data_IF_410041831725
#
_entry.id   IF_410041831725
#
_cell.length_a   1.000
_cell.length_b   1.000
_cell.length_c   1.000
_cell.angle_alpha   90.00
_cell.angle_beta   90.00
_cell.angle_gamma   90.00
#
_symmetry.space_group_name_H-M   'P 1'
#
loop_
_entity.id
_entity.type
_entity.pdbx_description
1 polymer ?
#
# COMPACT_ATOMS: atom_id res chain seq x y z
N UNK A 1 3.23 -12.79 -32.31
CA UNK A 1 1.83 -11.42 -32.42
C UNK A 1 0.69 -12.62 -31.14
N UNK A 2 1.35 -11.86 -29.92
CA UNK A 2 0.01 -12.46 -28.85
C UNK A 2 -1.29 -12.26 -28.91
N UNK A 3 -2.20 -13.23 -28.95
CA UNK A 3 -3.65 -12.79 -28.70
C UNK A 3 -4.01 -12.05 -28.08
N UNK A 4 -5.49 -11.32 -28.19
CA UNK A 4 -6.12 -10.31 -27.20
C UNK A 4 -6.63 -10.59 -26.52
N UNK A 5 -6.71 -11.81 -25.74
CA UNK A 5 -7.18 -12.34 -24.69
C UNK A 5 -5.43 -12.56 -23.59
N UNK A 6 -4.87 -13.22 -24.51
CA UNK A 6 -3.25 -12.94 -23.93
C UNK A 6 -3.07 -11.41 -23.04
N UNK A 7 -3.02 -10.32 -23.96
CA UNK A 7 -2.86 -9.15 -23.64
C UNK A 7 -3.83 -8.37 -22.21
N UNK A 8 -5.30 -8.93 -22.71
CA UNK A 8 -6.27 -8.52 -21.34
C UNK A 8 -5.70 -9.26 -20.44
N UNK A 9 -5.39 -10.49 -20.27
CA UNK A 9 -5.13 -11.21 -19.07
C UNK A 9 -3.66 -10.23 -18.69
N UNK A 10 -2.85 -10.05 -19.61
CA UNK A 10 -1.52 -8.99 -19.08
C UNK A 10 -1.92 -8.06 -18.53
N UNK A 11 -2.56 -7.28 -18.93
CA UNK A 11 -3.50 -5.86 -18.49
C UNK A 11 -4.22 -6.17 -16.95
N UNK A 12 -5.10 -6.99 -16.60
CA UNK A 12 -5.69 -7.26 -15.95
C UNK A 12 -4.27 -7.59 -14.70
N UNK A 13 -3.10 -7.93 -15.02
CA UNK A 13 -2.13 -8.82 -14.02
C UNK A 13 -1.13 -7.33 -13.61
N UNK A 14 -1.10 -6.43 -14.72
CA UNK A 14 0.05 -5.09 -14.26
C UNK A 14 -1.30 -3.75 -13.53
N UNK A 15 -2.35 -3.80 -14.00
CA UNK A 15 -3.16 -3.23 -13.40
C UNK A 15 -3.66 -3.34 -11.90
N UNK A 16 -4.19 -2.51 -11.25
CA UNK A 16 -4.91 -3.03 -9.73
C UNK A 16 -5.94 -3.69 -10.81
N UNK A 17 -6.37 -5.01 -9.74
CA UNK A 17 -7.94 -5.74 -10.24
C UNK A 17 -9.01 -4.05 -10.42
N UNK A 18 -10.23 -4.29 -11.61
CA UNK A 18 -10.69 -3.02 -11.76
C UNK A 18 -11.12 -2.64 -9.86
N UNK A 19 -10.42 -1.53 -9.87
CA UNK A 19 -11.08 -0.81 -8.74
C UNK A 19 -11.70 0.26 -9.34
N UNK A 20 -13.02 -0.05 -9.43
CA UNK A 20 -13.63 1.09 -9.52
C UNK A 20 -13.83 1.92 -8.08
N UNK A 21 -12.54 3.03 -8.61
CA UNK A 21 -12.47 4.13 -7.31
C UNK A 21 -13.90 4.61 -7.25
N UNK A 22 -14.57 4.36 -6.02
CA UNK A 22 -15.90 4.86 -5.82
C UNK A 22 -16.28 5.98 -5.93
N UNK A 23 -16.79 6.54 -6.85
CA UNK A 23 -17.42 7.90 -7.15
C UNK A 23 -18.03 7.89 -6.08
N UNK A 24 -17.81 8.77 -5.16
CA UNK A 24 -18.34 8.79 -3.79
C UNK A 24 -19.64 9.90 -4.28
N UNK A 25 -20.57 9.08 -4.59
CA UNK A 25 -21.75 9.54 -3.84
C UNK A 25 -22.41 8.68 -2.42
N UNK A 26 -22.73 9.82 -1.84
CA UNK A 26 -23.22 9.27 -0.27
C UNK A 26 -24.60 8.15 -0.87
N UNK A 27 -24.39 6.95 -0.67
CA UNK A 27 -25.55 5.99 -0.55
C UNK A 27 -25.71 5.43 0.23
N UNK A 28 -26.31 6.13 1.43
CA UNK A 28 -26.94 6.19 2.34
C UNK A 28 -27.43 4.83 3.10
N UNK A 29 -26.33 4.08 3.47
CA UNK A 29 -26.61 2.37 4.08
C UNK A 29 -26.07 2.95 5.39
N UNK A 30 -27.33 2.42 6.22
CA UNK A 30 -27.10 3.11 8.05
C UNK A 30 -25.73 2.46 8.04
N UNK A 31 -25.37 3.19 9.19
CA UNK A 31 -24.28 3.48 10.02
C UNK A 31 -24.33 2.66 11.00
N UNK A 32 -23.03 1.09 10.38
CA UNK A 32 -22.84 0.70 12.24
C UNK A 32 -22.03 1.53 12.06
N UNK A 33 -22.31 2.30 13.84
CA UNK A 33 -21.24 3.52 14.52
C UNK A 33 -20.07 2.72 14.33
N UNK A 34 -19.14 3.49 13.33
CA UNK A 34 -17.41 3.10 13.83
C UNK A 34 -17.09 4.09 14.28
N UNK A 35 -16.23 3.83 15.10
CA UNK A 35 -15.65 4.52 16.80
C UNK A 35 -14.35 5.43 15.97
N UNK A 36 -14.48 6.51 15.23
CA UNK A 36 -13.61 7.31 14.63
C UNK A 36 -12.55 7.91 15.47
N UNK A 37 -11.57 8.13 15.47
CA UNK A 37 -10.72 9.18 15.81
C UNK A 37 -9.66 9.78 15.15
N UNK A 38 -10.03 11.41 15.10
CA UNK A 38 -9.33 11.99 14.68
C UNK A 38 -8.06 13.17 14.81
N UNK A 39 -6.90 13.00 14.15
CA UNK A 39 -6.00 13.80 15.28
C UNK A 39 -5.43 14.38 14.02
N UNK A 40 -5.05 15.98 14.79
CA UNK A 40 -3.98 16.68 13.89
C UNK A 40 -2.97 16.79 14.23
N UNK A 41 -1.82 16.93 13.32
CA UNK A 41 -0.17 16.89 13.51
C UNK A 41 0.75 17.97 12.56
N UNK A 42 1.05 18.75 13.01
CA UNK A 42 1.93 20.08 11.81
C UNK A 42 3.37 19.33 12.01
N UNK A 43 3.96 19.54 10.94
CA UNK A 43 5.37 18.37 10.30
C UNK A 43 5.81 19.60 9.61
N UNK A 44 6.95 20.31 9.79
CA UNK A 44 7.64 21.31 8.57
C UNK A 44 8.56 20.61 8.26
N UNK A 45 8.47 20.63 6.32
CA UNK A 45 10.00 20.03 5.82
C UNK A 45 10.55 21.52 5.20
N UNK A 46 11.84 21.21 5.76
CA UNK A 46 13.17 21.81 5.68
C UNK A 46 13.06 21.00 4.04
N UNK A 47 13.06 22.22 3.14
CA UNK A 47 13.61 21.88 1.45
C UNK A 47 15.05 21.61 1.43
N UNK A 48 15.74 20.52 0.59
CA UNK A 48 17.43 20.50 0.27
C UNK A 48 17.24 21.56 -0.47
N UNK A 49 17.27 23.03 0.12
CA UNK A 49 17.44 23.98 -1.23
C UNK A 49 18.51 24.73 -0.75
N UNK A 50 19.81 25.29 -2.03
CA UNK A 50 20.58 25.68 -1.99
C UNK A 50 20.57 27.69 -2.30
N UNK A 51 19.51 28.01 -1.89
CA UNK A 51 18.87 29.37 -2.00
C UNK A 51 18.27 29.84 -0.58
N UNK A 52 18.95 31.04 0.19
CA UNK A 52 18.00 31.20 0.96
C UNK A 52 17.06 32.93 0.38
N UNK A 53 15.90 33.50 1.57
CA UNK A 53 15.12 32.86 2.57
C UNK A 53 13.37 32.89 2.35
N UNK A 54 13.16 32.32 1.81
CA UNK A 54 11.83 32.44 1.70
C UNK A 54 11.00 30.92 2.63
N UNK A 55 10.59 30.84 3.82
CA UNK A 55 10.22 30.57 4.74
C UNK A 55 8.99 28.97 4.02
N UNK A 56 10.13 27.53 4.42
CA UNK A 56 9.58 26.55 3.88
C UNK A 56 7.85 26.46 3.87
N UNK A 57 7.52 26.00 2.98
CA UNK A 57 6.08 25.96 2.95
C UNK A 57 5.63 24.72 4.01
N UNK A 58 5.15 25.26 5.09
CA UNK A 58 4.34 24.04 5.87
C UNK A 58 4.31 23.16 5.44
N UNK A 59 4.02 21.82 5.76
CA UNK A 59 3.31 21.20 5.57
C UNK A 59 2.32 20.59 6.59
N UNK A 60 1.17 20.17 6.47
CA UNK A 60 0.43 19.87 7.90
C UNK A 60 -0.60 18.41 7.27
N UNK A 61 -0.25 17.59 8.28
CA UNK A 61 -0.33 15.79 8.25
C UNK A 61 -1.78 15.88 9.16
N UNK A 62 -2.86 15.34 8.65
CA UNK A 62 -4.15 15.26 9.37
C UNK A 62 -4.23 13.61 9.12
N UNK A 63 -4.46 13.06 10.50
CA UNK A 63 -4.74 11.70 10.38
C UNK A 63 -6.19 11.73 11.00
N UNK A 64 -6.72 10.61 10.19
CA UNK A 64 -7.92 9.57 10.36
C UNK A 64 -7.41 7.80 10.83
N UNK A 65 -8.34 7.77 12.17
CA UNK A 65 -7.74 6.23 12.42
C UNK A 65 -9.29 5.63 12.98
N UNK A 66 -9.72 4.99 12.02
CA UNK A 66 -10.69 4.39 11.97
C UNK A 66 -10.85 2.59 12.50
N UNK A 67 -11.74 2.49 13.44
CA UNK A 67 -11.62 1.13 14.04
C UNK A 67 -12.92 0.46 14.29
N UNK A 68 -13.37 -0.66 13.86
CA UNK A 68 -14.36 -1.00 13.33
C UNK A 68 -14.49 -2.06 15.31
N UNK A 69 -15.89 -1.77 15.72
CA UNK A 69 -15.78 -2.23 16.90
C UNK A 69 -15.94 -4.00 16.84
N UNK A 70 -15.98 -4.69 15.77
CA UNK A 70 -16.15 -6.10 15.97
C UNK A 70 -14.42 -6.67 15.29
N UNK A 71 -13.25 -5.14 15.30
CA UNK A 71 -11.83 -5.65 14.55
C UNK A 71 -10.94 -5.21 15.27
N UNK A 72 -11.26 -4.25 15.96
CA UNK A 72 -10.31 -3.51 16.86
C UNK A 72 -9.38 -4.00 17.84
N UNK A 73 -9.24 -4.75 17.96
CA UNK A 73 -8.76 -6.03 19.04
C UNK A 73 -7.86 -6.26 17.65
N UNK A 74 -7.90 -6.72 16.52
CA UNK A 74 -6.40 -7.20 15.83
C UNK A 74 -6.42 -6.17 14.60
N UNK A 75 -7.30 -5.22 14.64
CA UNK A 75 -7.22 -4.24 13.11
C UNK A 75 -7.37 -2.90 13.06
N UNK A 76 -6.71 -1.80 12.41
CA UNK A 76 -6.98 -0.56 12.68
C UNK A 76 -6.63 0.21 11.11
N UNK A 77 -7.71 0.71 10.57
CA UNK A 77 -7.19 1.28 9.34
C UNK A 77 -6.49 3.12 9.58
N UNK A 78 -5.78 2.87 9.01
CA UNK A 78 -4.68 4.57 8.97
C UNK A 78 -5.44 5.23 7.78
N UNK A 79 -5.54 6.52 7.74
CA UNK A 79 -5.90 7.40 6.46
C UNK A 79 -4.63 8.26 6.73
N UNK A 80 -4.51 9.24 6.14
CA UNK A 80 -3.62 10.01 6.62
C UNK A 80 -3.36 10.93 4.70
N UNK A 81 -3.58 11.79 5.55
CA UNK A 81 -4.06 13.68 4.40
C UNK A 81 -2.88 14.29 4.35
N UNK A 82 -2.30 14.80 3.38
CA UNK A 82 -1.45 15.74 3.36
C UNK A 82 -1.92 17.16 2.74
N UNK A 83 -1.93 18.66 3.53
CA UNK A 83 -2.07 19.74 2.89
C UNK A 83 -1.24 20.53 3.04
N UNK A 84 -1.46 21.19 1.74
CA UNK A 84 -0.18 22.49 1.63
C UNK A 84 -0.63 23.85 0.95
N UNK A 85 -0.86 24.34 2.17
CA UNK A 85 -1.50 25.70 1.66
C UNK A 85 -2.73 25.70 1.75
N UNK A 86 -3.08 25.07 2.73
CA UNK A 86 -5.43 24.08 2.62
C UNK A 86 -5.52 24.04 1.58
N UNK A 87 -4.29 23.29 0.06
CA UNK A 87 -4.86 22.08 -0.59
C UNK A 87 -4.49 20.61 -0.20
N UNK A 88 -5.06 19.92 -0.46
CA UNK A 88 -4.19 18.78 -0.43
C UNK A 88 -3.94 18.20 -1.08
N UNK A 89 -2.73 17.54 -0.64
CA UNK A 89 -1.46 17.51 -1.80
C UNK A 89 -0.96 16.10 -2.26
N UNK A 90 -1.88 15.32 -1.07
CA UNK A 90 -1.66 13.95 -1.32
C UNK A 90 -2.36 12.82 -0.65
N UNK A 91 -2.55 11.63 -0.18
CA UNK A 91 -2.75 10.35 0.96
C UNK A 91 -2.15 9.57 0.98
N UNK A 92 -2.26 8.85 1.92
CA UNK A 92 -1.71 7.41 2.12
C UNK A 92 -3.01 6.47 3.04
N UNK A 93 -3.68 5.28 2.49
CA UNK A 93 -4.65 4.54 3.26
C UNK A 93 -3.29 3.13 3.46
N UNK A 94 -3.90 2.65 4.97
CA UNK A 94 -3.43 1.55 4.95
C UNK A 94 -3.95 0.55 6.17
N UNK A 95 -3.56 -0.88 5.89
CA UNK A 95 -4.09 -1.31 7.38
C UNK A 95 -3.48 -2.10 7.96
N UNK A 96 -3.76 -1.74 8.97
CA UNK A 96 -3.02 -2.69 10.38
C UNK A 96 -3.33 -3.52 10.85
N UNK A 97 -2.66 -4.84 10.85
CA UNK A 97 -3.01 -6.29 10.82
C UNK A 97 -1.80 -6.81 12.54
N UNK A 98 -3.05 -6.91 13.79
CA UNK A 98 -1.92 -7.77 14.84
C UNK A 98 -2.23 -9.58 14.34
N UNK A 99 -1.41 -9.88 13.76
CA UNK A 99 -1.39 -11.06 13.46
C UNK A 99 -1.55 -12.13 14.65
N UNK A 100 -0.98 -12.15 15.93
CA UNK A 100 -0.72 -12.66 16.51
C UNK A 100 -2.59 -12.84 17.45
N UNK A 101 -2.98 -11.78 17.87
CA UNK A 101 -4.07 -11.73 18.02
C UNK A 101 -5.27 -12.03 16.89
N UNK A 102 -5.17 -12.08 15.50
CA UNK A 102 -5.39 -12.58 14.71
C UNK A 102 -5.98 -13.91 15.06
N UNK A 103 -5.17 -14.92 14.71
CA UNK A 103 -4.62 -16.52 15.27
C UNK A 103 -5.27 -16.77 16.69
N UNK A 104 -5.62 -15.88 17.61
CA UNK A 104 -6.17 -16.37 19.05
C UNK A 104 -8.07 -16.15 18.75
N UNK A 105 -8.35 -15.46 17.89
CA UNK A 105 -9.72 -15.78 16.99
C UNK A 105 -10.41 -16.59 16.37
N UNK A 106 -10.65 -17.89 17.55
CA UNK A 106 -10.85 -19.11 16.64
C UNK A 106 -10.46 -20.24 15.67
N UNK A 107 -10.94 -21.03 15.47
CA UNK A 107 -9.99 -21.76 14.16
C UNK A 107 -10.54 -21.49 12.61
N UNK A 108 -11.05 -20.02 12.58
CA UNK A 108 -11.12 -19.58 11.35
C UNK A 108 -9.98 -19.62 10.47
N UNK A 109 -9.80 -19.90 9.17
CA UNK A 109 -8.85 -19.54 8.48
C UNK A 109 -8.37 -18.32 8.56
N UNK A 110 -7.17 -17.59 8.19
CA UNK A 110 -6.60 -16.24 8.09
C UNK A 110 -7.76 -15.30 7.32
N UNK A 111 -7.66 -15.96 6.11
CA UNK A 111 -8.45 -15.61 5.00
C UNK A 111 -9.96 -15.77 5.10
N UNK A 112 -10.66 -16.37 5.99
CA UNK A 112 -12.20 -16.34 6.11
C UNK A 112 -11.98 -14.97 7.29
N UNK A 113 -10.62 -14.89 8.14
CA UNK A 113 -11.03 -13.97 9.17
C UNK A 113 -11.04 -12.72 8.76
N UNK A 114 -10.37 -12.67 7.70
CA UNK A 114 -10.18 -11.34 6.70
C UNK A 114 -11.01 -10.84 5.79
N UNK A 115 -11.83 -11.67 5.17
CA UNK A 115 -12.98 -11.98 4.32
C UNK A 115 -14.34 -11.17 5.45
N UNK A 116 -13.82 -11.81 6.55
CA UNK A 116 -14.82 -11.04 7.20
C UNK A 116 -14.63 -9.55 7.94
N UNK A 117 -13.30 -8.85 7.63
CA UNK A 117 -13.10 -7.76 7.76
C UNK A 117 -13.20 -7.64 6.25
N UNK A 118 -13.54 -7.14 5.12
CA UNK A 118 -13.85 -7.05 3.45
C UNK A 118 -15.09 -6.03 3.56
N UNK A 119 -14.81 -4.72 4.46
CA UNK A 119 -15.52 -3.43 3.64
C UNK A 119 -15.80 -3.26 2.46
N UNK A 120 -15.29 -3.82 1.62
CA UNK A 120 -15.13 -3.36 0.37
C UNK A 120 -13.67 -2.86 -0.05
N UNK A 121 -12.17 -3.25 1.14
CA UNK A 121 -11.03 -2.97 0.76
C UNK A 121 -10.67 -4.83 0.25
N UNK A 122 -10.33 -4.76 -0.84
CA UNK A 122 -9.86 -6.10 -1.42
C UNK A 122 -8.45 -5.83 -1.69
N UNK A 123 -7.33 -5.40 -1.01
CA UNK A 123 -6.56 -5.97 -0.62
C UNK A 123 -5.67 -6.12 0.68
N UNK A 124 -6.25 -6.42 1.51
CA UNK A 124 -6.51 -7.23 2.69
C UNK A 124 -6.45 -8.35 2.23
N UNK A 125 -7.48 -9.21 2.06
CA UNK A 125 -7.89 -10.23 1.23
C UNK A 125 -7.17 -10.84 0.47
N UNK A 126 -6.67 -10.07 -0.94
CA UNK A 126 -5.74 -10.63 -1.82
C UNK A 126 -4.52 -10.67 -0.86
N UNK A 127 -3.85 -9.89 -0.29
CA UNK A 127 -2.37 -9.69 0.65
C UNK A 127 -2.73 -11.34 1.21
N UNK A 128 -3.53 -11.82 1.88
CA UNK A 128 -3.71 -13.34 2.09
C UNK A 128 -4.08 -14.47 1.67
N UNK A 129 -4.67 -14.40 0.58
CA UNK A 129 -5.21 -15.26 -0.49
C UNK A 129 -3.22 -15.51 -1.17
N UNK A 130 -2.75 -14.74 -1.46
CA UNK A 130 -1.75 -14.86 -2.40
C UNK A 130 -0.90 -15.04 -1.57
N UNK A 131 -0.44 -14.47 -0.64
CA UNK A 131 0.86 -14.88 0.26
C UNK A 131 0.56 -16.27 1.14
N UNK A 132 -0.43 -16.42 1.89
CA UNK A 132 -0.03 -17.60 2.77
C UNK A 132 -1.32 -18.52 3.00
N UNK A 133 -1.24 -19.37 3.54
CA UNK A 133 -2.04 -20.29 3.28
C UNK A 133 -3.45 -20.07 4.49
N UNK A 134 -4.44 -21.23 4.47
CA UNK A 134 -5.06 -20.95 5.37
C UNK A 134 -4.71 -21.01 6.99
N UNK A 135 -3.69 -21.51 7.19
CA UNK A 135 -3.41 -21.51 8.74
C UNK A 135 -2.61 -20.04 8.63
N UNK A 136 -2.73 -19.45 8.02
CA UNK A 136 -1.23 -17.75 8.02
C UNK A 136 -0.25 -18.10 7.80
N UNK A 137 0.25 -19.31 7.11
CA UNK A 137 1.56 -19.67 7.16
C UNK A 137 1.97 -19.39 5.41
N UNK A 138 3.18 -18.32 5.35
CA UNK A 138 3.47 -18.21 3.98
C UNK A 138 3.39 -19.40 3.11
N UNK A 139 3.15 -19.35 1.69
CA UNK A 139 3.60 -20.01 1.26
C UNK A 139 5.02 -20.67 0.79
N UNK A 140 5.05 -21.88 0.16
CA UNK A 140 5.80 -22.25 -0.03
C UNK A 140 7.10 -21.82 -0.89
N UNK A 141 6.34 -21.46 -2.38
CA UNK A 141 6.68 -20.65 -3.69
C UNK A 141 6.93 -19.14 -3.20
N UNK A 142 6.99 -18.61 -1.97
CA UNK A 142 6.86 -17.10 -1.84
C UNK A 142 8.31 -17.41 -0.32
N UNK A 143 8.68 -18.38 0.08
CA UNK A 143 9.77 -18.63 1.55
C UNK A 143 10.95 -18.56 0.78
N UNK A 144 11.55 -17.64 -0.08
CA UNK A 144 12.65 -17.55 -0.55
C UNK A 144 13.51 -16.21 -0.36
N UNK A 145 14.70 -16.58 0.15
CA UNK A 145 15.90 -15.48 0.17
C UNK A 145 15.44 -13.79 -0.75
N UNK A 146 15.03 -12.59 0.30
CA UNK A 146 15.60 -12.55 2.16
C UNK A 146 14.84 -13.12 2.93
N UNK A 147 13.16 -13.59 2.39
CA UNK A 147 12.24 -13.84 2.98
C UNK A 147 11.93 -15.43 3.02
N UNK A 148 11.32 -15.73 4.49
CA UNK A 148 11.26 -16.52 5.62
C UNK A 148 10.27 -16.83 6.21
N UNK A 149 9.99 -18.04 7.54
CA UNK A 149 9.30 -17.91 8.47
C UNK A 149 8.77 -16.81 9.00
N UNK A 150 9.78 -15.62 8.95
CA UNK A 150 9.61 -14.14 10.02
C UNK A 150 8.40 -13.64 9.84
N UNK A 151 8.44 -13.80 8.43
CA UNK A 151 6.70 -13.05 7.65
C UNK A 151 5.71 -14.09 8.17
N UNK A 152 5.43 -15.12 9.06
CA UNK A 152 4.54 -15.99 9.49
C UNK A 152 4.29 -15.10 11.15
N UNK A 153 4.99 -14.28 11.60
CA UNK A 153 4.47 -13.65 12.59
C UNK A 153 4.65 -12.34 12.74
N UNK A 154 4.30 -12.01 13.86
CA UNK A 154 4.30 -10.24 13.75
C UNK A 154 3.44 -9.27 13.53
N UNK A 155 3.24 -8.17 13.52
CA UNK A 155 2.32 -7.34 13.29
C UNK A 155 3.07 -6.61 12.48
N UNK A 156 1.23 -6.24 11.22
CA UNK A 156 2.25 -5.76 9.53
C UNK A 156 0.71 -4.71 9.22
N UNK A 157 1.57 -4.01 8.07
CA UNK A 157 1.03 -2.92 7.49
C UNK A 157 1.09 -3.41 6.24
N UNK A 158 -0.75 -2.96 6.10
CA UNK A 158 -1.20 -3.23 4.28
C UNK A 158 -0.95 -2.08 3.72
N UNK A 159 -0.03 -1.44 2.89
CA UNK A 159 -0.41 -0.34 2.59
C UNK A 159 -1.85 -0.56 0.47
N UNK A 160 -2.73 0.06 0.87
CA UNK A 160 -4.20 0.04 0.21
C UNK A 160 -3.60 1.15 -1.03
N UNK A 161 -3.22 2.15 -0.80
CA UNK A 161 -3.32 3.26 -0.96
C UNK A 161 -2.67 4.78 -1.03
N UNK A 162 -1.81 5.10 -1.83
CA UNK A 162 -0.86 6.28 -1.70
C UNK A 162 -0.92 7.12 -3.17
N UNK A 163 -1.34 7.84 -3.31
CA UNK A 163 -1.48 9.39 -3.71
C UNK A 163 -0.60 10.17 -3.27
N UNK A 164 -0.49 11.40 -4.49
CA UNK A 164 0.50 12.29 -4.32
C UNK A 164 0.45 13.40 -6.14
N UNK A 165 -0.60 14.52 -5.36
CA UNK A 165 -0.71 15.32 -6.59
C UNK A 165 0.02 15.37 -7.00
N UNK A 166 0.08 15.82 -9.19
CA UNK A 166 0.75 15.56 -10.01
C UNK A 166 1.96 16.74 -9.98
N UNK A 167 1.09 17.92 -9.53
CA UNK A 167 2.36 19.23 -9.69
C UNK A 167 3.42 19.36 -8.17
N UNK A 168 2.74 18.19 -7.09
CA UNK A 168 3.82 18.10 -6.17
C UNK A 168 4.65 16.91 -5.77
N UNK A 169 4.59 16.21 -7.09
CA UNK A 169 5.24 14.75 -7.16
C UNK A 169 6.63 15.28 -7.08
N UNK A 170 7.99 14.43 -6.92
CA UNK A 170 8.95 14.97 -6.70
C UNK A 170 9.69 15.56 -5.68
N UNK A 171 8.65 16.30 -4.79
CA UNK A 171 9.08 16.90 -3.51
C UNK A 171 9.63 16.31 -2.41
N UNK A 172 9.46 15.03 -2.14
CA UNK A 172 9.29 14.31 -1.01
C UNK A 172 7.99 13.82 -0.25
N UNK A 173 6.99 14.68 -0.73
CA UNK A 173 5.79 13.86 0.02
C UNK A 173 4.94 12.94 0.12
N UNK A 174 5.63 11.92 -0.21
CA UNK A 174 5.61 10.48 -0.36
C UNK A 174 6.22 10.04 1.26
N UNK A 175 7.31 10.60 0.88
CA UNK A 175 8.20 10.17 2.22
C UNK A 175 7.95 10.59 3.36
N UNK A 176 7.29 11.29 3.04
CA UNK A 176 6.67 11.68 4.61
C UNK A 176 5.17 11.08 4.82
N UNK A 177 4.45 11.16 3.99
CA UNK A 177 3.37 10.16 3.98
C UNK A 177 3.31 8.72 4.47
N UNK A 178 4.72 7.50 3.90
CA UNK A 178 4.91 6.37 4.28
C UNK A 178 5.49 6.64 5.62
N UNK A 179 6.25 7.68 6.25
CA UNK A 179 7.02 7.96 7.88
C UNK A 179 5.58 8.23 8.48
N UNK A 180 4.89 9.48 8.08
CA UNK A 180 3.49 9.42 9.32
C UNK A 180 3.08 7.72 9.61
N UNK A 181 2.32 7.23 8.10
CA UNK A 181 1.71 6.04 8.84
C UNK A 181 2.56 5.20 9.32
N UNK A 182 3.51 5.20 8.81
CA UNK A 182 4.54 4.12 9.70
C UNK A 182 4.96 4.49 11.15
N UNK A 183 4.85 5.62 11.22
CA UNK A 183 5.21 5.98 12.35
C UNK A 183 3.86 5.74 13.58
N UNK A 184 2.92 5.94 13.08
CA UNK A 184 1.31 5.82 13.72
C UNK A 184 1.17 4.37 13.95
N UNK A 185 1.71 3.58 13.05
CA UNK A 185 1.48 1.99 13.22
C UNK A 185 2.69 1.63 14.20
N UNK A 186 3.68 2.32 14.45
CA UNK A 186 4.87 1.91 15.33
C UNK A 186 4.70 1.70 16.79
N UNK A 187 3.33 2.85 17.08
CA UNK A 187 2.80 3.05 18.31
C UNK A 187 1.81 2.35 18.52
N UNK A 188 1.16 1.06 17.44
CA UNK A 188 0.33 0.21 17.69
C UNK A 188 0.29 -0.42 18.80
N UNK A 189 -0.23 -1.26 19.27
CA UNK A 189 0.03 -2.37 20.62
C UNK A 189 0.78 -3.61 19.62
N UNK A 190 1.83 -4.16 19.95
CA UNK A 190 2.95 -5.51 19.08
C UNK A 190 3.77 -4.94 18.34
N UNK A 191 3.55 -3.75 17.95
CA UNK A 191 5.14 -2.84 17.27
C UNK A 191 5.18 -3.82 15.69
N UNK A 192 5.26 -2.34 14.65
CA UNK A 192 5.31 -2.79 13.52
C UNK A 192 6.47 -3.60 12.96
N UNK A 193 6.37 -4.58 12.63
CA UNK A 193 7.92 -5.54 11.79
C UNK A 193 7.35 -5.40 10.25
N UNK A 194 6.58 -5.12 9.54
CA UNK A 194 6.68 -5.66 8.21
C UNK A 194 5.48 -4.37 7.45
N UNK A 195 6.16 -4.02 6.23
CA UNK A 195 4.69 -2.94 5.80
C UNK A 195 4.72 -3.95 4.48
N UNK A 196 3.73 -4.30 3.47
CA UNK A 196 3.51 -4.97 2.55
C UNK A 196 2.92 -3.78 1.68
N UNK A 197 2.88 -4.26 0.56
CA UNK A 197 2.41 -3.19 -0.74
C UNK A 197 2.38 -3.95 -2.17
N UNK A 198 1.45 -4.18 -2.86
CA UNK A 198 1.08 -4.53 -4.17
C UNK A 198 1.59 -3.19 -5.23
N UNK A 199 2.95 -3.05 -5.55
CA UNK A 199 2.76 -2.28 -6.66
C UNK A 199 1.68 -2.20 -7.70
N UNK A 200 0.80 -1.09 -8.10
CA UNK A 200 0.19 -0.83 -9.21
C UNK A 200 0.06 0.79 -9.86
N UNK A 201 -0.64 1.16 -10.54
CA UNK A 201 -1.16 2.32 -11.21
C UNK A 201 -2.51 2.71 -10.05
N UNK A 202 -2.10 4.10 -10.18
CA UNK A 202 -3.55 4.59 -9.88
C UNK A 202 -4.33 4.88 -10.84
N UNK A 203 -5.60 4.30 -11.07
CA UNK A 203 -6.23 4.47 -12.45
C UNK A 203 -6.31 5.85 -12.93
N UNK A 204 -6.54 7.35 -11.83
CA UNK A 204 -6.50 8.54 -12.36
C UNK A 204 -5.73 9.15 -13.06
N UNK A 205 -3.87 8.10 -13.27
CA UNK A 205 -2.94 8.58 -13.58
C UNK A 205 -3.03 7.88 -14.85
N UNK A 206 -3.96 7.26 -15.46
CA UNK A 206 -4.20 6.60 -16.77
C UNK A 206 -5.72 7.58 -17.11
N UNK A 207 -5.37 8.73 -18.47
CA UNK A 207 -6.24 9.13 -18.92
C UNK A 207 -7.22 8.17 -19.56
N UNK A 208 -8.22 7.86 -18.87
CA UNK A 208 -8.97 6.99 -19.81
C UNK A 208 -9.99 7.19 -20.98
N UNK A 209 -9.87 8.76 -21.63
CA UNK A 209 -10.20 8.79 -23.01
C UNK A 209 -8.69 8.54 -23.90
N UNK A 210 -7.36 8.53 -23.26
CA UNK A 210 -6.47 8.33 -23.94
C UNK A 210 -6.30 6.75 -23.64
N UNK A 211 -6.20 6.12 -23.14
CA UNK A 211 -6.32 4.70 -23.49
C UNK A 211 -7.70 4.20 -24.18
N UNK A 212 -8.67 4.53 -24.63
CA UNK A 212 -9.85 3.62 -25.09
C UNK A 212 -9.64 4.46 -26.82
N UNK A 213 -8.43 5.22 -27.08
CA UNK A 213 -8.11 5.67 -28.25
C UNK A 213 -6.94 4.61 -28.57
N UNK A 214 -5.72 3.96 -27.64
CA UNK A 214 -4.63 2.94 -27.75
C UNK A 214 -5.02 1.70 -28.47
N UNK A 215 -4.80 1.06 -28.98
CA UNK A 215 -4.78 -0.32 -29.31
C UNK A 215 -4.02 -0.96 -28.27
N UNK A 216 -5.36 -2.37 -28.06
CA UNK A 216 -5.11 -3.07 -27.04
C UNK A 216 -3.28 -3.69 -26.63
N UNK A 217 -2.27 -3.91 -27.51
CA UNK A 217 -1.04 -4.09 -27.54
C UNK A 217 -0.25 -2.41 -26.26
N UNK A 218 -0.71 -0.55 -26.93
CA UNK A 218 -0.38 0.35 -26.26
C UNK A 218 -1.08 0.40 -25.40
N UNK A 219 -2.08 -0.24 -24.75
CA UNK A 219 -2.63 -0.43 -23.54
C UNK A 219 -1.49 -1.02 -22.40
N UNK A 220 -1.55 -1.86 -23.05
CA UNK A 220 -0.71 -3.13 -22.14
C UNK A 220 0.70 -2.19 -21.94
N UNK A 221 1.83 -2.05 -23.04
CA UNK A 221 2.60 -1.13 -22.80
C UNK A 221 2.60 -0.43 -21.91
N UNK A 222 1.71 0.78 -21.84
CA UNK A 222 1.44 2.02 -21.25
C UNK A 222 1.46 1.14 -19.82
N UNK A 223 0.76 0.75 -19.57
CA UNK A 223 0.27 -0.20 -17.74
C UNK A 223 1.38 -0.70 -17.49
N UNK A 224 2.23 -1.39 -18.20
CA UNK A 224 3.82 -2.26 -18.02
C UNK A 224 4.62 -0.94 -17.44
N UNK A 225 4.68 0.26 -18.39
CA UNK A 225 5.58 1.17 -18.09
C UNK A 225 5.23 1.58 -16.72
N UNK A 226 3.81 1.68 -16.56
CA UNK A 226 3.54 2.58 -15.19
C UNK A 226 3.70 1.86 -13.77
N UNK A 227 3.77 0.38 -14.17
CA UNK A 227 3.74 -0.55 -13.55
C UNK A 227 5.42 -1.13 -13.22
N UNK A 228 6.16 -0.66 -13.75
CA UNK A 228 7.61 -0.48 -13.78
C UNK A 228 7.88 0.39 -12.68
N UNK A 229 7.50 1.95 -13.17
CA UNK A 229 7.90 3.40 -12.41
C UNK A 229 7.35 2.86 -10.75
N UNK A 230 5.80 2.49 -10.61
CA UNK A 230 5.77 1.94 -9.15
C UNK A 230 6.80 1.04 -8.94
N UNK A 231 7.17 -0.11 -9.84
CA UNK A 231 8.22 -0.96 -9.10
C UNK A 231 9.09 -0.66 -8.73
N UNK A 232 10.10 0.39 -9.42
CA UNK A 232 10.93 1.59 -8.73
C UNK A 232 11.07 2.44 -7.86
N UNK A 233 9.66 2.95 -7.80
CA UNK A 233 9.41 4.04 -6.59
C UNK A 233 9.61 3.42 -5.06
N UNK A 234 8.67 1.81 -4.94
CA UNK A 234 9.19 1.18 -3.89
C UNK A 234 10.17 0.62 -3.66
N UNK A 235 10.70 0.32 -4.75
CA UNK A 235 12.23 -0.19 -4.36
C UNK A 235 13.09 1.10 -4.32
N UNK A 236 12.82 2.35 -4.36
CA UNK A 236 13.76 3.14 -3.85
C UNK A 236 12.90 3.55 -2.24
N UNK A 237 12.39 3.01 -1.73
CA UNK A 237 11.55 3.21 -0.33
C UNK A 237 12.45 1.79 0.87
N UNK A 238 13.65 1.21 -0.33
CA UNK A 238 13.76 -0.25 0.40
C UNK A 238 13.00 -1.78 0.52
N UNK A 239 11.49 -1.43 -0.48
CA UNK A 239 10.74 -2.43 -0.46
C UNK A 239 11.19 -3.69 -1.45
N UNK A 240 11.03 -4.92 -1.01
CA UNK A 240 11.89 -6.42 -2.05
C UNK A 240 10.93 -6.52 -1.75
N UNK A 241 10.67 -7.54 -3.43
CA UNK A 241 9.90 -8.51 -3.60
C UNK A 241 9.47 -9.93 -2.88
N UNK A 242 7.99 -10.29 -2.51
CA UNK A 242 8.26 -11.32 -1.97
C UNK A 242 7.93 -12.53 -2.89
N UNK A 243 9.19 -13.17 -2.45
CA UNK A 243 9.26 -14.75 -3.50
C UNK A 243 9.02 -14.50 -5.12
N UNK A 244 8.05 -15.11 -5.70
CA UNK A 244 7.31 -14.91 -6.59
C UNK A 244 6.02 -14.38 -6.50
N UNK A 245 5.86 -13.86 -5.81
CA UNK A 245 4.70 -13.12 -5.27
C UNK A 245 4.38 -11.26 -5.97
N UNK A 246 3.38 -10.82 -6.52
CA UNK A 246 2.99 -9.88 -6.56
C UNK A 246 3.24 -8.36 -5.28
N UNK A 247 3.55 -9.30 -4.31
CA UNK A 247 3.77 -8.34 -3.49
C UNK A 247 5.33 -7.70 -2.99
N UNK A 248 5.48 -6.76 -2.72
CA UNK A 248 6.72 -6.20 -1.71
C UNK A 248 6.29 -6.33 -0.38
N UNK A 249 7.20 -6.38 0.49
CA UNK A 249 7.61 -6.11 1.94
C UNK A 249 8.42 -5.24 2.16
N UNK A 250 9.12 -4.27 3.03
CA UNK A 250 9.62 -3.31 4.02
C UNK A 250 9.96 -4.54 5.47
N UNK A 251 11.28 -4.48 5.37
CA UNK A 251 11.18 -4.83 7.34
C UNK A 251 11.14 -3.43 7.69
N UNK A 252 10.92 -3.65 9.14
CA UNK A 252 10.98 -2.27 9.80
C UNK A 252 12.41 -2.88 11.01
N UNK A 253 12.97 -3.41 10.85
CA UNK A 253 14.65 -4.00 11.50
C UNK A 253 15.33 -3.73 10.60
N UNK A 254 16.12 -2.46 10.66
CA UNK A 254 17.42 -1.75 9.92
C UNK A 254 18.20 -2.67 9.68
N UNK A 255 18.55 -4.05 10.46
CA UNK A 255 19.38 -4.94 9.74
C UNK A 255 19.13 -6.22 9.28
N UNK A 256 17.67 -5.99 8.58
CA UNK A 256 17.23 -7.13 8.40
C UNK A 256 18.08 -7.24 6.58
N UNK A 257 18.17 -8.81 6.08
CA UNK A 257 18.68 -8.63 4.55
C UNK A 257 18.17 -8.46 3.33
N UNK A 258 17.38 -7.88 3.42
CA UNK A 258 16.64 -7.23 2.55
C UNK A 258 17.02 -5.79 2.02
N UNK A 259 17.69 -5.22 2.83
CA UNK A 259 18.10 -4.09 2.95
C UNK A 259 19.63 -4.41 2.39
N UNK A 260 19.60 -5.10 2.46
CA UNK A 260 21.24 -5.28 1.28
C UNK A 260 20.94 -5.53 0.53
N UNK A 261 19.61 -5.97 -0.39
CA UNK A 261 19.21 -6.26 -1.54
C UNK A 261 19.47 -4.98 -2.23
N UNK A 262 20.33 -4.38 -3.69
CA UNK A 262 19.90 -3.48 -4.42
C UNK A 262 18.51 -3.63 -5.58
N UNK A 263 18.00 -2.70 -6.09
CA UNK A 263 17.20 -2.39 -6.68
C UNK A 263 16.73 -3.36 -7.73
N UNK A 264 18.44 -3.88 -8.32
CA UNK A 264 18.78 -4.32 -9.31
C UNK A 264 18.94 -6.08 -9.39
N UNK A 265 19.37 -6.36 -7.92
CA UNK A 265 19.85 -7.99 -7.59
C UNK A 265 17.96 -8.39 -7.13
N UNK A 266 17.10 -7.41 -6.76
CA UNK A 266 15.68 -7.79 -6.41
C UNK A 266 14.90 -8.54 -7.86
N UNK A 267 14.22 -9.60 -7.46
CA UNK A 267 13.53 -10.52 -8.08
C UNK A 267 12.61 -9.91 -9.05
N UNK A 268 12.59 -9.93 -10.33
CA UNK A 268 11.88 -9.26 -11.89
C UNK A 268 12.87 -7.83 -11.74
N UNK A 269 13.67 -7.32 -11.83
CA UNK A 269 14.09 -5.73 -11.98
C UNK A 269 13.33 -5.27 -13.26
N UNK A 270 12.89 -3.83 -12.80
CA UNK A 270 12.39 -3.57 -13.90
C UNK A 270 12.99 -3.43 -15.20
N UNK A 271 12.33 -3.25 -16.72
CA UNK A 271 13.05 -3.26 -17.75
C UNK A 271 13.12 -1.79 -18.12
#
# INVERSE_FOLDING_TARGET
MASEAQLLHELEHLTLLPYDAPKFQFEDTTPEKENMHTSKCNATITPISLCPPTPPPEIQLEYEVSTSPKLQHFSKKFNVWTTLNDTEVGQVRARYIDRARLKRLKPKSMSKSLQELNDGDSDALAFTQQLFNDNGTLQANHMMYPWGKELNKGTVLILSYLMVEKEFRRQGIARILFNAVIKKAKNAKGGLQFMFVRPGAIPSDLDDAILDSMSSEEQVDVARRVYDNAVRFYRSFGFRRVGYSKWFCLAMDPMHLSHQITPIDDRNPPK
#
